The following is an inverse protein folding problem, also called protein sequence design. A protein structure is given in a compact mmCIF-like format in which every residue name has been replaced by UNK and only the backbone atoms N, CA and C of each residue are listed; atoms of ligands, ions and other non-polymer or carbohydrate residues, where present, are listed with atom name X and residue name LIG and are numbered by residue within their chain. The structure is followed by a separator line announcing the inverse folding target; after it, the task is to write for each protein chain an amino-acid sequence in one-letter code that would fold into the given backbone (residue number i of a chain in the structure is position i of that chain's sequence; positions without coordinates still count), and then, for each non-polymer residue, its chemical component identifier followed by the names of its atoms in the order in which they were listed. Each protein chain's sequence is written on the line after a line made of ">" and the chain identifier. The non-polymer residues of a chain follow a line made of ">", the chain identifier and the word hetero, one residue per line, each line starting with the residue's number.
data_IF_271839270417
#
_entry.id   IF_271839270417
#
_cell.length_a   1.000
_cell.length_b   1.000
_cell.length_c   1.000
_cell.angle_alpha   90.00
_cell.angle_beta   90.00
_cell.angle_gamma   90.00
#
_symmetry.space_group_name_H-M   'P 1'
#
loop_
_entity.id
_entity.type
_entity.pdbx_description
1 polymer ?
#
# COMPACT_ATOMS: atom_id res chain seq x y z
N UNK A 1 35.07 -16.46 -6.04
CA UNK A 1 34.96 -15.68 -7.74
C UNK A 1 33.53 -15.73 -8.15
N UNK A 2 32.75 -14.65 -8.29
CA UNK A 2 31.41 -14.79 -8.92
C UNK A 2 31.58 -13.88 -9.97
N UNK A 3 32.69 -13.89 -10.85
CA UNK A 3 32.64 -13.48 -12.22
C UNK A 3 32.03 -13.81 -13.46
N UNK A 4 31.81 -15.53 -13.38
CA UNK A 4 31.99 -16.31 -14.63
C UNK A 4 30.58 -16.61 -14.92
N UNK A 5 28.84 -16.03 -14.21
CA UNK A 5 28.08 -16.28 -14.87
C UNK A 5 26.95 -14.95 -15.07
N UNK A 6 27.27 -14.63 -15.80
CA UNK A 6 26.25 -13.24 -16.60
C UNK A 6 25.03 -13.88 -16.82
N UNK A 7 24.99 -14.66 -17.17
CA UNK A 7 23.76 -15.29 -17.77
C UNK A 7 22.23 -15.72 -17.09
N UNK A 8 22.81 -15.74 -15.63
CA UNK A 8 21.64 -15.74 -14.51
C UNK A 8 21.42 -14.69 -13.90
N UNK A 9 21.90 -13.31 -14.34
CA UNK A 9 21.63 -11.90 -14.19
C UNK A 9 20.45 -11.15 -14.62
N UNK A 10 19.93 -11.92 -15.82
CA UNK A 10 18.85 -12.01 -16.59
C UNK A 10 17.89 -12.59 -16.68
N UNK A 11 16.40 -12.38 -16.33
CA UNK A 11 15.71 -11.07 -16.37
C UNK A 11 14.54 -10.65 -15.59
N UNK A 12 13.78 -11.79 -14.94
CA UNK A 12 13.01 -12.17 -14.38
C UNK A 12 12.58 -12.16 -12.79
N UNK A 13 13.17 -13.06 -12.66
CA UNK A 13 13.43 -13.61 -10.84
C UNK A 13 14.13 -12.44 -9.83
N UNK A 14 15.23 -12.36 -10.50
CA UNK A 14 16.25 -11.04 -9.58
C UNK A 14 15.23 -9.97 -9.57
N UNK A 15 14.62 -9.14 -10.97
CA UNK A 15 14.03 -8.05 -10.98
C UNK A 15 12.52 -8.27 -9.76
N UNK A 16 11.84 -9.93 -9.97
CA UNK A 16 10.40 -9.18 -9.21
C UNK A 16 11.34 -9.20 -7.59
N UNK A 17 12.35 -10.29 -7.21
CA UNK A 17 13.01 -10.27 -5.74
C UNK A 17 13.14 -9.14 -5.44
N UNK A 18 13.60 -8.24 -6.30
CA UNK A 18 14.60 -6.95 -5.73
C UNK A 18 13.49 -6.21 -5.47
N UNK A 19 12.27 -6.17 -6.39
CA UNK A 19 11.14 -5.82 -6.08
C UNK A 19 10.33 -5.89 -4.82
N UNK A 20 10.05 -7.31 -4.13
CA UNK A 20 9.95 -7.75 -3.48
C UNK A 20 10.20 -7.52 -1.92
N UNK A 21 11.50 -7.18 -2.30
CA UNK A 21 12.42 -6.37 -1.07
C UNK A 21 12.13 -5.12 -1.01
N UNK A 22 12.11 -4.09 -2.06
CA UNK A 22 11.35 -2.99 -1.95
C UNK A 22 10.62 -2.65 -1.21
N UNK A 23 9.53 -3.47 -1.46
CA UNK A 23 7.83 -3.74 -1.19
C UNK A 23 8.17 -3.91 0.51
N UNK A 24 8.83 -5.25 0.63
CA UNK A 24 9.01 -5.78 2.20
C UNK A 24 9.52 -4.23 3.11
N UNK A 25 10.52 -3.80 2.61
CA UNK A 25 10.93 -2.72 3.73
C UNK A 25 10.21 -1.55 3.68
N UNK A 26 9.62 -0.46 2.47
CA UNK A 26 8.51 -0.13 2.72
C UNK A 26 7.37 -0.20 3.34
N UNK A 27 6.67 -1.34 3.45
CA UNK A 27 5.42 -1.87 3.89
C UNK A 27 6.19 -1.89 5.66
N UNK A 28 7.23 -2.21 5.98
CA UNK A 28 7.92 -2.63 7.15
C UNK A 28 7.84 -1.02 7.66
N UNK A 29 8.54 -0.25 6.92
CA UNK A 29 8.03 1.53 7.53
C UNK A 29 7.26 2.18 7.83
N UNK A 30 5.79 1.90 7.17
CA UNK A 30 4.99 2.27 6.88
C UNK A 30 3.95 1.86 8.00
N UNK A 31 4.31 0.74 8.21
CA UNK A 31 3.34 -0.15 9.51
C UNK A 31 4.18 0.57 10.77
N UNK A 32 5.11 0.48 10.91
CA UNK A 32 6.03 1.34 12.12
C UNK A 32 6.15 2.66 12.39
N UNK A 33 5.37 3.39 11.41
CA UNK A 33 5.41 4.49 11.68
C UNK A 33 7.23 5.52 11.08
N UNK A 34 7.92 4.46 10.22
CA UNK A 34 9.28 4.92 10.63
C UNK A 34 9.38 5.67 8.86
N UNK A 35 10.19 6.55 8.77
CA UNK A 35 10.82 7.26 7.22
C UNK A 35 10.78 6.16 6.17
N UNK A 36 10.01 6.48 5.08
CA UNK A 36 10.96 5.55 4.38
C UNK A 36 12.21 5.29 4.11
N UNK A 37 12.54 4.59 2.97
CA UNK A 37 14.17 3.93 3.06
C UNK A 37 14.63 4.42 1.59
N UNK A 38 15.30 4.85 1.40
CA UNK A 38 15.22 5.28 -0.30
C UNK A 38 16.12 4.85 -1.27
N UNK A 39 15.42 4.87 -2.55
CA UNK A 39 16.39 3.92 -3.43
C UNK A 39 17.94 3.62 -3.11
N UNK A 40 18.35 4.48 -2.71
CA UNK A 40 20.15 4.38 -2.39
C UNK A 40 20.18 3.45 -1.50
N UNK A 41 19.44 4.02 -0.60
CA UNK A 41 19.50 2.95 0.89
C UNK A 41 19.82 1.42 0.38
N UNK A 42 18.27 0.98 -0.19
CA UNK A 42 18.16 -0.22 -1.11
C UNK A 42 18.89 -1.05 -1.74
N UNK A 43 19.45 -0.28 -2.05
CA UNK A 43 20.87 -0.18 -3.19
C UNK A 43 19.96 -0.78 -4.60
N UNK A 44 18.70 -0.16 -4.97
CA UNK A 44 18.09 0.01 -6.24
C UNK A 44 17.69 0.58 -7.16
N UNK A 45 17.86 0.45 -7.84
CA UNK A 45 17.18 1.44 -9.31
C UNK A 45 15.78 1.94 -9.18
N UNK A 46 15.63 2.99 -9.20
CA UNK A 46 14.03 4.23 -9.02
C UNK A 46 13.08 3.12 -9.76
N UNK A 47 13.21 2.65 -10.90
CA UNK A 47 11.95 2.10 -11.36
C UNK A 47 11.53 1.20 -10.70
N UNK A 48 12.51 -0.08 -10.23
CA UNK A 48 12.14 -1.30 -9.00
C UNK A 48 11.80 -0.31 -7.75
N UNK A 49 12.32 0.50 -7.20
CA UNK A 49 11.89 0.93 -6.07
C UNK A 49 10.29 1.46 -6.52
N UNK A 50 9.81 1.97 -7.02
CA UNK A 50 8.37 2.86 -7.67
C UNK A 50 7.58 1.59 -7.76
N UNK A 51 8.03 0.76 -8.67
CA UNK A 51 7.32 -0.78 -8.41
C UNK A 51 7.00 -1.16 -7.04
N UNK A 52 8.06 -1.37 -6.53
CA UNK A 52 7.76 -2.39 -4.80
C UNK A 52 6.54 -0.94 -3.95
N UNK A 53 7.19 0.35 -3.98
CA UNK A 53 6.14 1.42 -3.60
C UNK A 53 4.86 1.09 -4.36
N UNK A 54 4.25 0.63 -5.15
CA UNK A 54 2.60 0.56 -6.10
C UNK A 54 2.17 -0.83 -5.14
N UNK A 55 3.23 -1.69 -4.92
CA UNK A 55 2.80 -3.22 -4.52
C UNK A 55 2.71 -3.00 -3.09
N UNK A 56 3.44 -2.31 -2.56
CA UNK A 56 3.20 -1.79 -1.07
C UNK A 56 1.94 -1.20 -0.74
N UNK A 57 1.16 -0.43 -1.59
CA UNK A 57 -0.15 0.27 -1.33
C UNK A 57 -0.99 -1.24 -1.28
N UNK A 58 -1.11 -2.08 -1.91
CA UNK A 58 -1.93 -3.23 -2.43
C UNK A 58 -1.49 -4.23 -0.81
N UNK A 59 -0.83 -4.47 -0.09
CA UNK A 59 -0.56 -4.63 1.18
C UNK A 59 -0.86 -4.63 2.23
N UNK A 60 -0.40 -2.83 2.32
CA UNK A 60 -1.52 -1.83 2.81
C UNK A 60 -2.90 -1.69 3.08
N UNK A 61 -3.99 -1.73 1.41
CA UNK A 61 -5.18 -2.32 1.78
C UNK A 61 -5.28 -3.46 2.46
N UNK A 62 -4.72 -4.87 2.27
CA UNK A 62 -4.61 -5.87 2.95
C UNK A 62 -4.69 -5.57 4.40
N UNK A 63 -3.96 -4.97 4.38
CA UNK A 63 -3.89 -4.74 6.48
C UNK A 63 -4.91 -3.30 6.97
N UNK A 64 -5.57 -2.71 6.18
CA UNK A 64 -6.40 -2.06 6.30
C UNK A 64 -7.73 -2.78 6.67
N UNK A 65 -7.83 -4.19 5.69
CA UNK A 65 -9.23 -4.75 6.03
C UNK A 65 -8.55 -5.85 7.03
N UNK A 66 -7.92 -6.11 7.60
CA UNK A 66 -7.36 -6.73 7.94
C UNK A 66 -7.86 -6.07 10.10
N UNK A 67 -7.65 -5.18 9.72
CA UNK A 67 -7.97 -4.23 10.95
C UNK A 67 -9.06 -3.57 11.11
N UNK A 68 -10.08 -3.31 9.89
CA UNK A 68 -11.59 -3.49 9.52
C UNK A 68 -12.61 -4.65 10.11
N UNK A 69 -11.80 -5.93 9.84
CA UNK A 69 -12.37 -6.78 10.62
C UNK A 69 -12.59 -6.83 12.28
N UNK A 70 -11.90 -6.02 13.11
CA UNK A 70 -12.02 -5.69 14.42
C UNK A 70 -13.12 -4.43 14.92
N UNK A 71 -13.51 -3.85 14.06
CA UNK A 71 -13.86 -2.05 13.96
C UNK A 71 -12.99 -1.26 13.16
N UNK A 72 -14.08 -0.14 13.31
CA UNK A 72 -13.40 1.09 12.85
C UNK A 72 -11.53 1.66 13.22
N UNK A 73 -10.94 1.89 12.86
CA UNK A 73 -9.84 2.26 13.42
C UNK A 73 -8.96 3.32 12.96
N UNK A 74 -8.36 4.15 13.58
CA UNK A 74 -7.53 5.31 13.44
C UNK A 74 -6.10 4.54 12.59
N UNK A 75 -5.82 3.54 13.15
CA UNK A 75 -4.73 3.01 12.29
C UNK A 75 -5.30 2.72 11.06
N UNK A 76 -6.49 1.96 10.82
CA UNK A 76 -6.74 1.85 9.10
C UNK A 76 -6.54 3.27 8.33
N UNK A 77 -7.38 4.35 9.24
CA UNK A 77 -7.18 5.79 8.51
C UNK A 77 -5.75 6.11 8.26
N UNK A 78 -4.58 6.11 9.32
CA UNK A 78 -3.40 6.47 8.77
C UNK A 78 -2.71 5.61 7.91
N UNK A 79 -2.70 4.36 7.52
CA UNK A 79 -2.20 3.46 6.39
C UNK A 79 -3.15 3.60 5.13
N UNK A 80 -4.75 4.20 5.17
CA UNK A 80 -5.58 4.94 4.28
C UNK A 80 -4.85 6.07 3.46
N UNK A 81 -4.20 7.02 4.35
CA UNK A 81 -3.81 7.99 4.22
C UNK A 81 -2.08 7.87 3.53
N UNK A 82 -1.37 6.79 3.82
CA UNK A 82 0.12 6.75 3.07
C UNK A 82 -0.51 5.54 1.86
N UNK A 83 -1.53 5.54 1.76
CA UNK A 83 -1.59 4.78 0.39
C UNK A 83 -1.85 6.24 -0.78
N UNK A 84 -2.81 7.00 0.02
CA UNK A 84 -3.15 8.37 -0.67
C UNK A 84 -1.49 8.62 -1.53
N UNK A 85 -0.95 9.29 -0.42
CA UNK A 85 0.47 9.83 -0.44
C UNK A 85 1.29 8.76 -1.47
N UNK A 86 1.30 7.66 -1.47
CA UNK A 86 1.94 6.47 -2.54
C UNK A 86 1.43 7.05 -3.64
N UNK A 87 -0.18 6.85 -3.83
CA UNK A 87 -0.97 7.24 -5.63
C UNK A 87 -0.15 8.68 -5.35
N UNK A 88 -0.09 9.67 -4.93
CA UNK A 88 0.14 11.40 -5.21
C UNK A 88 1.82 11.23 -5.76
N UNK A 89 2.37 10.64 -5.11
CA UNK A 89 4.16 10.28 -5.76
C UNK A 89 4.07 9.49 -7.09
N UNK A 90 3.32 8.48 -7.27
CA UNK A 90 3.49 7.75 -8.61
C UNK A 90 2.48 8.45 -9.48
N UNK A 91 1.55 9.38 -9.51
CA UNK A 91 0.68 10.11 -10.37
C UNK A 91 1.94 11.65 -10.67
N UNK A 92 2.79 11.68 -10.35
CA UNK A 92 3.48 12.62 -10.46
C UNK A 92 4.79 12.30 -11.40
N UNK A 93 5.33 11.22 -11.30
CA UNK A 93 5.86 10.48 -12.11
C UNK A 93 6.10 10.51 -13.56
N UNK A 94 6.39 11.79 -14.22
CA UNK A 94 5.60 11.94 -15.76
C UNK A 94 7.18 10.76 -16.63
N UNK A 95 7.02 9.71 -16.62
CA UNK A 95 7.42 9.05 -17.58
C UNK A 95 7.42 8.53 -18.97
N UNK A 96 7.57 8.25 -19.69
CA UNK A 96 8.15 7.31 -21.05
C UNK A 96 7.59 5.81 -20.55
N UNK A 97 6.24 5.50 -20.77
CA UNK A 97 6.02 4.03 -20.72
C UNK A 97 7.43 3.02 -21.11
N UNK A 98 7.84 3.52 -22.49
CA UNK A 98 9.23 2.76 -22.80
C UNK A 98 10.24 2.72 -21.86
N UNK A 99 10.25 3.59 -20.37
CA UNK A 99 11.47 3.41 -19.55
C UNK A 99 10.91 3.03 -17.86
N UNK A 100 9.39 3.31 -17.79
CA UNK A 100 8.99 2.78 -16.28
C UNK A 100 8.48 1.43 -16.58
N UNK A 101 8.72 0.82 -17.78
CA UNK A 101 8.00 -0.77 -18.05
C UNK A 101 6.71 -1.02 -16.98
N UNK A 102 5.67 -0.33 -17.27
CA UNK A 102 4.32 -0.13 -16.73
C UNK A 102 4.10 0.17 -15.38
N UNK A 103 4.61 1.28 -15.33
CA UNK A 103 4.40 1.83 -13.94
C UNK A 103 2.96 2.78 -13.64
N UNK A 104 2.55 2.83 -15.13
CA UNK A 104 1.12 4.08 -15.26
C UNK A 104 0.63 2.72 -15.09
N UNK A 105 -0.04 1.61 -15.82
CA UNK A 105 -0.83 0.49 -15.16
C UNK A 105 -1.17 0.42 -13.58
N UNK A 106 0.35 -0.02 -13.24
CA UNK A 106 0.21 0.15 -11.66
C UNK A 106 -0.30 1.44 -10.78
N UNK A 107 0.56 2.34 -11.40
CA UNK A 107 -0.48 3.72 -11.07
C UNK A 107 -2.18 3.62 -10.95
N UNK A 108 -2.39 3.32 -11.96
CA UNK A 108 -4.23 3.01 -12.19
C UNK A 108 -4.57 1.90 -11.01
N UNK A 109 -3.73 0.78 -10.86
CA UNK A 109 -4.26 -0.31 -9.94
C UNK A 109 -4.37 0.79 -8.44
N UNK A 110 -3.38 1.37 -8.40
CA UNK A 110 -3.12 2.54 -6.85
C UNK A 110 -4.40 2.82 -6.95
N UNK A 111 -4.94 3.75 -7.34
CA UNK A 111 -5.61 4.38 -7.65
C UNK A 111 -7.19 3.91 -7.13
N UNK A 112 -7.44 2.66 -8.01
CA UNK A 112 -8.66 1.64 -7.86
C UNK A 112 -8.57 1.21 -6.47
N UNK A 113 -7.45 0.72 -5.76
CA UNK A 113 -7.89 -0.08 -4.51
C UNK A 113 -7.43 1.21 -3.51
N UNK A 114 -7.04 2.54 -3.62
CA UNK A 114 -7.34 3.32 -2.51
C UNK A 114 -8.87 3.91 -2.73
N UNK A 115 -9.60 3.65 -4.19
CA UNK A 115 -11.20 4.30 -3.76
C UNK A 115 -11.71 3.00 -2.97
N UNK A 116 -11.49 1.73 -3.47
CA UNK A 116 -12.12 0.45 -2.72
C UNK A 116 -11.78 1.02 -1.39
N UNK A 117 -10.33 0.82 -0.93
CA UNK A 117 -10.18 1.47 0.75
C UNK A 117 -11.09 2.52 1.50
N UNK A 118 -10.91 3.58 0.83
CA UNK A 118 -11.98 4.44 1.09
C UNK A 118 -13.49 4.19 1.34
N UNK A 119 -14.25 3.20 0.39
CA UNK A 119 -15.64 3.26 0.32
C UNK A 119 -15.46 1.75 1.28
N UNK A 120 -14.72 1.06 1.87
CA UNK A 120 -14.73 0.32 3.17
C UNK A 120 -14.36 0.68 4.27
N UNK A 121 -13.57 1.82 4.55
CA UNK A 121 -13.50 2.41 5.77
C UNK A 121 -14.72 2.93 6.36
N UNK A 122 -15.81 4.07 5.07
CA UNK A 122 -16.75 4.80 5.08
C UNK A 122 -17.63 3.31 5.65
N UNK A 123 -17.84 2.24 5.07
CA UNK A 123 -18.71 1.64 5.43
C UNK A 123 -18.71 1.02 6.65
N UNK A 124 -17.59 0.80 7.06
CA UNK A 124 -17.15 0.67 8.67
C UNK A 124 -17.59 1.47 9.83
N UNK A 125 -17.12 2.76 9.38
CA UNK A 125 -17.92 3.59 10.39
C UNK A 125 -19.01 4.13 10.70
N UNK A 126 -20.00 3.59 9.06
CA UNK A 126 -21.14 3.78 9.33
C UNK A 126 -22.17 2.91 10.05
N UNK A 127 -21.76 1.61 9.62
CA UNK A 127 -21.99 0.40 10.57
C UNK A 127 -22.05 0.62 12.20
N UNK A 128 -20.75 1.01 12.72
CA UNK A 128 -20.33 1.43 14.59
C UNK A 128 -21.27 2.66 14.53
N UNK A 129 -21.63 3.85 13.97
CA UNK A 129 -22.64 4.21 14.76
C UNK A 129 -23.89 4.08 14.48
N UNK A 130 -23.84 3.04 13.58
CA UNK A 130 -25.39 2.59 13.52
C UNK A 130 -25.64 1.47 14.92
N UNK A 131 -24.44 0.90 15.09
CA UNK A 131 -24.36 -0.42 16.38
C UNK A 131 -24.73 0.43 17.65
N UNK A 132 -24.02 1.73 17.65
CA UNK A 132 -23.98 2.71 18.50
C UNK A 132 -25.11 3.20 18.97
N UNK A 133 -26.30 3.34 17.85
CA UNK A 133 -27.41 4.24 18.00
C UNK A 133 -28.48 3.18 18.49
N UNK A 134 -28.41 2.20 18.07
CA UNK A 134 -29.50 0.75 18.77
C UNK A 134 -28.93 0.40 19.90
N UNK A 135 -27.84 0.62 20.59
CA UNK A 135 -27.19 0.68 21.68
C UNK A 135 -28.01 1.43 22.74
N UNK A 136 -28.09 2.81 22.56
CA UNK A 136 -28.99 4.03 22.95
C UNK A 136 -29.74 3.93 22.84
N UNK A 137 -30.55 3.34 21.73
CA UNK A 137 -32.25 3.31 21.92
C UNK A 137 -32.81 1.86 22.64
N UNK A 138 -31.94 0.70 23.13
CA UNK A 138 -31.89 -0.62 23.60
C UNK A 138 -32.30 0.13 25.12
N UNK A 139 -31.02 0.66 25.44
CA UNK A 139 -30.66 1.74 26.96
C UNK A 139 -32.38 2.46 27.64
N UNK A 140 -32.92 2.73 26.44
CA UNK A 140 -33.43 4.10 26.51
C UNK A 140 -35.04 3.35 26.79
N UNK A 141 -35.54 1.98 25.95
CA UNK A 141 -36.62 1.05 26.26
C UNK A 141 -36.44 0.38 27.00
N UNK A 142 -35.38 -0.39 27.96
CA UNK A 142 -35.24 -0.72 28.88
C UNK A 142 -35.33 0.37 30.63
N UNK A 143 -35.30 1.38 30.48
CA UNK A 143 -35.94 2.66 31.50
C UNK A 143 -36.59 3.12 31.62
#
# INVERSE_FOLDING_TARGET
>A
DLAQHPDLYHAGYTQDALKEYAEANIVCALLEDNELPTPEELTLEYATYLKGLAEAAGELRRRCLDILRHGHSQEAERLLNNMDDIYAVLVTMDYPDAITGGLRRLTDIVRSINERTRGDMTLSLRQEHLEESLKRLETKLEG
#
